data_IF_385760739426
#
_entry.id   IF_385760739426
#
_cell.length_a   1.000
_cell.length_b   1.000
_cell.length_c   1.000
_cell.angle_alpha   90.00
_cell.angle_beta   90.00
_cell.angle_gamma   90.00
#
_symmetry.space_group_name_H-M   'P 1'
#
loop_
_entity.id
_entity.type
_entity.pdbx_description
1 polymer ?
#
# COMPACT_ATOMS: atom_id res chain seq x y z
N UNK A 1 -22.28 32.12 -7.14
CA UNK A 1 -21.57 31.03 -7.54
C UNK A 1 -20.63 31.11 -7.92
N UNK A 2 -19.43 32.24 -7.96
CA UNK A 2 -18.12 32.31 -7.47
C UNK A 2 -17.51 31.82 -6.65
N UNK A 3 -18.11 32.34 -5.39
CA UNK A 3 -17.62 31.59 -4.12
C UNK A 3 -18.08 30.09 -3.48
N UNK A 4 -18.86 29.40 -4.25
CA UNK A 4 -18.78 28.20 -4.08
C UNK A 4 -17.83 27.19 -4.52
N UNK A 5 -17.63 27.89 -6.07
CA UNK A 5 -16.28 26.75 -6.79
C UNK A 5 -15.19 27.38 -6.41
N UNK A 6 -15.03 28.23 -5.69
CA UNK A 6 -12.92 28.16 -4.77
C UNK A 6 -13.51 27.62 -3.56
N UNK A 7 -14.68 27.63 -2.70
CA UNK A 7 -14.80 26.07 -1.32
C UNK A 7 -14.12 25.00 -1.68
N UNK A 8 -14.71 24.86 -3.76
CA UNK A 8 -14.50 23.32 -3.32
C UNK A 8 -13.20 23.41 -3.87
N UNK A 9 -12.08 23.95 -4.45
CA UNK A 9 -11.00 23.38 -5.28
C UNK A 9 -9.91 23.48 -3.66
N UNK A 10 -10.55 23.53 -2.42
CA UNK A 10 -9.22 23.70 -1.32
C UNK A 10 -10.00 22.19 -0.39
N UNK A 11 -10.84 21.56 -1.25
CA UNK A 11 -11.46 20.48 -0.24
C UNK A 11 -10.63 19.37 0.55
N UNK A 12 -9.37 19.11 -0.08
CA UNK A 12 -8.64 18.44 0.44
C UNK A 12 -7.66 19.03 1.47
N UNK A 13 -7.45 20.25 1.55
CA UNK A 13 -7.07 21.39 2.97
C UNK A 13 -8.13 20.56 3.92
N UNK A 14 -9.39 21.05 3.95
CA UNK A 14 -10.42 20.39 4.91
C UNK A 14 -10.05 18.92 5.26
N UNK A 15 -9.54 17.83 4.38
CA UNK A 15 -9.29 16.46 4.90
C UNK A 15 -8.30 16.41 5.47
N UNK A 16 -7.24 17.06 5.47
CA UNK A 16 -5.74 17.17 6.29
C UNK A 16 -6.44 17.64 7.56
N UNK A 17 -6.59 18.95 7.68
CA UNK A 17 -7.37 19.45 8.42
C UNK A 17 -8.11 18.29 10.25
N UNK A 18 -9.40 18.03 9.02
CA UNK A 18 -10.01 17.21 9.76
C UNK A 18 -9.17 16.34 10.18
N UNK A 19 -8.52 15.40 9.41
CA UNK A 19 -7.19 14.28 9.84
C UNK A 19 -6.23 14.66 11.32
N UNK A 20 -5.89 15.64 11.21
CA UNK A 20 -4.89 16.36 12.66
C UNK A 20 -6.02 16.45 13.20
N UNK A 21 -7.17 17.03 13.61
CA UNK A 21 -7.48 16.97 14.73
C UNK A 21 -8.32 15.54 15.00
N UNK A 22 -8.61 14.44 14.47
CA UNK A 22 -8.75 13.44 14.61
C UNK A 22 -7.49 12.72 15.45
N UNK A 23 -6.79 12.34 14.38
CA UNK A 23 -5.42 12.27 15.18
C UNK A 23 -4.86 12.64 16.23
N UNK A 24 -4.89 13.90 16.43
CA UNK A 24 -4.78 14.37 17.48
C UNK A 24 -5.42 13.44 18.56
N UNK A 25 -6.76 13.55 18.51
CA UNK A 25 -7.87 13.19 19.96
C UNK A 25 -7.38 11.49 20.16
N UNK A 26 -7.19 10.73 18.76
CA UNK A 26 -6.95 9.81 18.87
C UNK A 26 -5.42 9.15 19.48
N UNK A 27 -4.48 9.50 19.40
CA UNK A 27 -3.23 9.44 19.10
C UNK A 27 -2.37 10.39 20.03
N UNK A 28 -3.09 11.02 21.06
CA UNK A 28 -2.56 11.79 21.18
C UNK A 28 -1.13 11.61 22.71
N UNK A 29 -1.72 10.68 23.33
CA UNK A 29 -0.83 9.95 24.27
C UNK A 29 0.28 9.14 23.30
N UNK A 30 0.59 8.67 22.11
CA UNK A 30 1.53 8.36 21.32
C UNK A 30 2.12 9.72 20.94
N UNK A 31 1.31 10.47 20.40
CA UNK A 31 2.26 11.83 20.03
C UNK A 31 3.10 12.87 21.06
N UNK A 32 2.27 13.40 22.08
CA UNK A 32 2.77 13.82 22.94
C UNK A 32 3.19 13.61 24.42
N UNK A 33 2.19 12.80 24.55
CA UNK A 33 2.54 11.50 25.86
C UNK A 33 3.94 10.34 25.24
N UNK A 34 4.87 10.15 24.17
CA UNK A 34 5.65 10.09 23.92
C UNK A 34 5.90 8.24 24.11
N UNK A 35 4.58 7.98 24.28
CA UNK A 35 4.05 6.25 24.55
C UNK A 35 4.37 5.79 23.71
N UNK A 36 4.75 4.36 23.68
CA UNK A 36 5.23 3.16 22.66
C UNK A 36 3.97 2.76 21.91
N UNK A 37 4.01 3.30 20.39
CA UNK A 37 2.95 2.70 19.65
C UNK A 37 2.89 1.59 19.26
N UNK A 38 2.47 0.51 20.22
CA UNK A 38 2.69 -1.47 19.68
C UNK A 38 1.21 -1.78 20.37
N UNK A 39 0.78 -1.73 19.33
CA UNK A 39 -1.05 -2.44 18.83
C UNK A 39 -0.66 -4.13 19.83
N UNK A 40 0.20 -4.29 19.01
CA UNK A 40 -0.10 -6.24 19.22
C UNK A 40 1.00 -6.67 19.95
N UNK A 41 0.90 -7.82 20.77
CA UNK A 41 2.40 -8.90 21.02
C UNK A 41 3.48 -8.84 19.98
N UNK A 42 2.55 -9.37 18.64
CA UNK A 42 3.16 -9.83 17.80
C UNK A 42 3.82 -8.23 16.52
N UNK A 43 3.61 -7.26 16.99
CA UNK A 43 4.20 -6.17 16.56
C UNK A 43 5.36 -6.04 17.20
N UNK A 44 5.16 -6.04 18.64
CA UNK A 44 6.70 -5.70 19.70
C UNK A 44 7.86 -7.36 19.35
N UNK A 45 7.18 -8.44 18.65
CA UNK A 45 8.30 -9.43 18.94
C UNK A 45 8.90 -9.39 17.49
N UNK A 46 7.92 -9.47 16.36
CA UNK A 46 8.21 -10.21 15.47
C UNK A 46 8.58 -8.91 14.68
N UNK A 47 7.89 -7.83 14.22
CA UNK A 47 8.02 -6.22 13.39
C UNK A 47 8.87 -5.53 13.63
N UNK A 48 9.02 -5.56 15.09
CA UNK A 48 9.95 -4.08 15.93
C UNK A 48 11.10 -4.72 16.12
N UNK A 49 11.35 -6.27 16.31
CA UNK A 49 12.70 -6.79 16.63
C UNK A 49 13.35 -7.20 15.15
N UNK A 50 12.79 -7.53 13.71
CA UNK A 50 12.90 -7.58 12.28
C UNK A 50 13.54 -6.03 11.67
N UNK A 51 12.32 -4.82 12.64
CA UNK A 51 13.01 -3.47 11.53
C UNK A 51 14.71 -3.13 12.31
N UNK A 52 14.56 -3.41 13.68
CA UNK A 52 16.01 -3.31 14.42
C UNK A 52 16.67 -4.34 13.64
N UNK A 53 17.01 -5.50 13.70
CA UNK A 53 17.74 -6.29 13.21
C UNK A 53 18.06 -5.62 11.42
N UNK A 54 16.60 -5.44 10.38
CA UNK A 54 17.36 -4.52 9.50
C UNK A 54 18.04 -3.14 9.79
N UNK A 55 17.77 -2.06 10.37
CA UNK A 55 18.76 -0.92 11.06
C UNK A 55 19.65 -1.21 11.14
N UNK A 56 20.05 -2.67 11.78
CA UNK A 56 21.30 -2.81 12.36
C UNK A 56 22.75 -3.47 11.04
N UNK A 57 21.57 -3.93 10.39
CA UNK A 57 22.37 -4.93 8.99
C UNK A 57 21.78 -4.06 7.60
N UNK A 58 21.89 -2.59 7.52
CA UNK A 58 21.39 -2.03 6.22
C UNK A 58 22.88 -1.98 5.42
N UNK A 59 23.95 -1.73 6.65
CA UNK A 59 25.04 -1.32 5.48
C UNK A 59 26.20 -2.89 5.53
N UNK A 60 25.50 -3.98 6.02
CA UNK A 60 26.44 -4.69 5.92
C UNK A 60 26.26 -5.66 4.41
N UNK A 61 25.60 -4.95 2.94
CA UNK A 61 25.36 -5.98 2.09
C UNK A 61 24.17 -6.37 1.65
N UNK A 62 23.92 -7.22 0.79
CA UNK A 62 22.93 -8.17 0.27
C UNK A 62 23.44 -9.13 0.95
N UNK A 63 22.90 -9.75 2.14
CA UNK A 63 23.17 -11.06 2.35
C UNK A 63 22.18 -12.37 2.33
N UNK A 64 22.06 -13.30 1.56
CA UNK A 64 20.85 -14.00 1.67
C UNK A 64 20.48 -15.23 2.40
N UNK A 65 21.38 -15.00 3.66
CA UNK A 65 21.04 -15.62 4.87
C UNK A 65 21.26 -15.08 6.09
N UNK A 66 20.33 -15.14 6.95
CA UNK A 66 20.98 -14.20 8.30
C UNK A 66 20.84 -15.56 9.48
N UNK A 67 21.78 -15.64 10.48
CA UNK A 67 21.57 -16.05 11.62
C UNK A 67 21.59 -15.10 12.49
N UNK A 68 21.33 -13.88 12.63
CA UNK A 68 20.39 -13.10 13.65
C UNK A 68 19.22 -13.68 13.93
N UNK A 69 18.61 -14.19 13.39
CA UNK A 69 16.88 -14.22 13.31
C UNK A 69 16.71 -15.50 13.37
N UNK A 70 16.45 -16.35 14.83
CA UNK A 70 15.98 -17.65 15.20
C UNK A 70 17.61 -18.74 15.05
N UNK A 71 16.86 -19.62 14.05
CA UNK A 71 17.84 -20.92 14.10
C UNK A 71 18.72 -20.14 12.48
N UNK A 72 18.37 -19.17 11.84
CA UNK A 72 18.77 -18.80 10.63
C UNK A 72 17.50 -18.18 9.50
N UNK A 73 17.66 -17.54 8.89
CA UNK A 73 16.18 -17.05 7.77
C UNK A 73 17.32 -16.51 7.11
N UNK A 74 16.74 -16.96 5.69
CA UNK A 74 16.52 -15.68 4.33
C UNK A 74 16.09 -14.41 4.52
N UNK A 75 17.42 -13.74 4.39
CA UNK A 75 16.99 -12.52 4.78
C UNK A 75 16.57 -11.94 3.16
N UNK A 76 15.13 -11.56 3.37
CA UNK A 76 14.40 -10.46 1.81
C UNK A 76 14.75 -8.97 1.99
N UNK A 77 16.00 -8.90 1.97
CA UNK A 77 16.63 -7.55 1.49
C UNK A 77 15.70 -6.32 0.96
N UNK A 78 15.18 -7.01 -0.44
CA UNK A 78 14.20 -6.61 -1.21
C UNK A 78 12.70 -5.84 -1.00
N UNK A 79 11.99 -6.56 0.41
CA UNK A 79 10.76 -6.23 0.54
C UNK A 79 11.24 -4.86 1.76
N UNK A 80 11.76 -5.03 2.29
CA UNK A 80 11.88 -4.14 3.35
C UNK A 80 12.76 -2.64 3.06
N UNK A 81 13.74 -2.94 1.62
CA UNK A 81 14.54 -2.21 1.44
C UNK A 81 13.59 -1.22 0.11
N UNK A 82 12.74 -1.43 -0.20
CA UNK A 82 11.45 -0.74 -1.25
C UNK A 82 10.27 0.17 -0.58
N UNK A 83 10.12 -0.50 1.01
CA UNK A 83 9.26 0.02 1.58
C UNK A 83 9.30 0.86 2.36
N UNK A 84 8.19 1.84 2.76
CA UNK A 84 8.31 3.25 3.53
C UNK A 84 9.20 3.10 4.42
N UNK A 85 9.61 1.88 5.34
CA UNK A 85 10.23 1.60 6.11
C UNK A 85 11.57 2.56 5.84
N UNK A 86 12.12 2.87 4.68
CA UNK A 86 13.18 3.66 4.45
C UNK A 86 13.28 4.94 5.33
N UNK A 87 11.85 5.60 5.60
CA UNK A 87 11.72 6.57 6.23
C UNK A 87 12.32 6.22 7.72
N UNK A 88 12.28 5.33 7.98
CA UNK A 88 12.83 4.62 9.89
C UNK A 88 14.19 5.31 9.49
N UNK A 89 14.99 5.40 8.36
CA UNK A 89 16.48 5.86 8.50
C UNK A 89 16.77 7.30 8.69
N UNK A 90 16.01 7.41 8.80
CA UNK A 90 15.91 9.59 9.28
C UNK A 90 15.96 9.61 10.27
N UNK A 91 15.10 8.76 11.58
CA UNK A 91 15.00 8.97 12.81
C UNK A 91 16.23 8.14 13.54
N UNK A 92 16.62 7.24 13.05
CA UNK A 92 18.17 6.68 13.85
C UNK A 92 17.49 5.32 14.62
N UNK A 93 18.12 4.27 14.98
CA UNK A 93 17.89 3.16 15.53
C UNK A 93 17.38 3.22 17.19
N UNK A 94 17.57 4.36 17.69
CA UNK A 94 17.66 5.04 18.82
C UNK A 94 15.64 5.20 19.35
N UNK A 95 15.43 6.18 18.36
CA UNK A 95 13.96 6.87 18.05
C UNK A 95 13.14 5.54 17.83
N UNK A 96 13.41 4.58 17.02
CA UNK A 96 12.12 3.85 16.54
C UNK A 96 11.29 3.62 17.03
N UNK A 97 11.31 3.27 18.38
CA UNK A 97 10.10 2.97 19.47
C UNK A 97 9.14 4.35 19.08
N UNK A 98 9.56 5.80 18.84
CA UNK A 98 8.68 6.72 18.90
C UNK A 98 8.33 7.46 17.62
N UNK A 99 9.31 6.00 16.39
CA UNK A 99 8.75 6.75 15.08
C UNK A 99 7.63 5.99 14.63
N UNK A 100 7.40 4.73 15.26
CA UNK A 100 6.22 4.05 14.69
C UNK A 100 4.83 4.63 14.91
N UNK A 101 4.53 5.46 15.63
CA UNK A 101 3.43 6.58 15.42
C UNK A 101 3.02 7.58 14.10
N UNK A 102 4.51 8.08 14.12
CA UNK A 102 4.79 8.77 12.91
C UNK A 102 4.92 8.22 11.48
N UNK A 103 5.24 6.81 11.24
CA UNK A 103 5.05 5.91 10.11
C UNK A 103 3.36 5.53 10.56
N UNK A 104 3.15 5.03 11.27
CA UNK A 104 1.74 4.76 11.07
C UNK A 104 1.01 6.15 10.40
N UNK A 105 1.19 7.50 11.12
CA UNK A 105 0.05 8.21 10.60
C UNK A 105 0.33 8.85 9.37
N UNK A 106 1.60 9.10 8.31
CA UNK A 106 2.18 9.45 7.62
C UNK A 106 1.06 8.48 6.55
N UNK A 107 0.89 6.93 6.44
CA UNK A 107 0.50 5.87 5.94
C UNK A 107 -1.10 6.58 6.17
N UNK A 108 -1.80 6.70 6.91
CA UNK A 108 -2.99 7.27 6.89
C UNK A 108 -3.36 8.36 6.09
N UNK A 109 -2.48 9.35 6.21
CA UNK A 109 -2.22 11.22 5.25
C UNK A 109 -2.16 10.12 3.57
N UNK A 110 -1.87 9.78 3.48
CA UNK A 110 -0.92 8.89 1.90
C UNK A 110 -2.44 8.29 1.59
N UNK A 111 -2.83 7.29 2.48
CA UNK A 111 -4.09 6.51 1.97
C UNK A 111 -5.43 7.46 1.80
N UNK A 112 -5.72 8.74 2.67
CA UNK A 112 -6.32 9.42 2.30
C UNK A 112 -6.18 10.54 1.30
N UNK A 113 -5.40 10.78 1.49
CA UNK A 113 -5.12 12.16 0.06
C UNK A 113 -5.11 10.94 -1.41
N UNK A 114 -4.56 9.90 -1.48
CA UNK A 114 -4.65 9.12 -2.74
C UNK A 114 -6.04 8.57 -2.67
N UNK A 115 -6.65 8.27 -1.84
CA UNK A 115 -7.98 7.61 -1.73
C UNK A 115 -9.14 8.91 -2.57
N UNK A 116 -9.03 10.00 -1.61
CA UNK A 116 -9.29 11.08 -2.07
C UNK A 116 -9.16 11.58 -2.95
N UNK A 117 -8.29 11.70 -4.24
CA UNK A 117 -7.89 11.79 -5.37
C UNK A 117 -8.53 10.72 -6.44
N UNK A 118 -8.49 9.56 -5.79
CA UNK A 118 -9.50 8.31 -6.64
C UNK A 118 -10.73 8.62 -6.85
N UNK A 119 -11.42 9.21 -5.50
CA UNK A 119 -12.82 9.32 -5.72
C UNK A 119 -13.21 10.54 -6.81
N UNK A 120 -12.51 11.74 -6.32
CA UNK A 120 -12.35 12.90 -7.05
C UNK A 120 -12.47 13.10 -8.86
N UNK A 121 -11.41 11.54 -8.95
CA UNK A 121 -11.38 11.58 -10.12
C UNK A 121 -12.76 10.76 -10.67
N UNK A 122 -13.42 9.60 -10.32
CA UNK A 122 -14.57 8.93 -10.08
C UNK A 122 -15.74 10.26 -10.31
N UNK A 123 -15.81 11.48 -10.17
CA UNK A 123 -16.49 12.52 -10.36
C UNK A 123 -17.29 12.41 -9.30
N UNK A 124 -17.23 12.07 -7.94
CA UNK A 124 -17.64 12.11 -6.88
C UNK A 124 -17.41 13.65 -6.32
N UNK A 125 -18.27 14.38 -5.80
CA UNK A 125 -18.10 15.34 -5.32
C UNK A 125 -17.35 15.52 -4.06
N UNK A 126 -15.84 16.46 -4.37
CA UNK A 126 -15.13 16.87 -3.61
C UNK A 126 -15.34 16.72 -2.20
N UNK A 127 -16.42 17.34 -1.44
CA UNK A 127 -16.73 17.47 -0.15
C UNK A 127 -17.40 15.78 0.34
N UNK A 128 -17.88 15.26 -0.63
CA UNK A 128 -18.57 13.43 -0.60
C UNK A 128 -17.21 13.09 -0.33
N UNK A 129 -15.78 13.37 -1.14
CA UNK A 129 -14.77 12.66 -1.36
C UNK A 129 -13.84 12.24 -0.29
N UNK A 130 -13.97 13.74 0.60
CA UNK A 130 -13.53 13.79 2.11
C UNK A 130 -13.58 12.92 3.07
N UNK A 131 -15.56 12.85 3.27
CA UNK A 131 -16.01 11.95 4.42
C UNK A 131 -15.67 10.64 3.64
N UNK A 132 -15.57 10.44 2.17
CA UNK A 132 -15.23 8.62 1.59
C UNK A 132 -13.76 8.48 2.25
N UNK A 133 -12.92 9.50 2.24
CA UNK A 133 -11.51 9.34 2.33
C UNK A 133 -11.15 9.02 3.83
N UNK A 134 -12.27 10.05 4.80
CA UNK A 134 -12.22 9.78 5.90
C UNK A 134 -12.46 8.55 6.93
N UNK A 135 -13.70 7.84 6.15
CA UNK A 135 -14.05 6.19 6.07
C UNK A 135 -12.97 5.55 6.20
N UNK A 136 -12.30 5.44 4.98
CA UNK A 136 -11.32 5.15 4.31
C UNK A 136 -10.25 4.62 5.60
N UNK A 137 -9.78 5.68 5.66
CA UNK A 137 -8.45 5.68 6.55
C UNK A 137 -8.77 5.13 8.40
N UNK A 138 -10.26 5.65 8.92
CA UNK A 138 -10.28 5.39 10.20
C UNK A 138 -11.28 3.92 10.14
N UNK A 139 -11.42 3.71 9.03
CA UNK A 139 -12.58 1.64 9.14
C UNK A 139 -11.54 0.89 10.19
N UNK A 140 -12.25 -0.01 10.29
CA UNK A 140 -11.81 -0.99 11.61
C UNK A 140 -10.85 -1.64 10.96
N UNK A 141 -10.85 -2.15 9.69
CA UNK A 141 -9.78 -2.60 8.48
C UNK A 141 -8.56 -2.03 8.86
N UNK A 142 -8.81 -1.09 8.30
CA UNK A 142 -7.57 -0.31 7.97
C UNK A 142 -6.35 -0.04 9.48
N UNK A 143 -7.61 -0.06 10.76
CA UNK A 143 -6.95 0.69 12.14
C UNK A 143 -6.04 -0.98 12.34
N UNK A 144 -7.40 -1.81 12.40
CA UNK A 144 -6.96 -3.23 13.00
C UNK A 144 -5.70 -3.84 12.17
N UNK A 145 -5.65 -3.82 11.07
CA UNK A 145 -4.75 -4.03 10.22
C UNK A 145 -3.07 -3.37 10.26
N UNK A 146 -3.04 -2.36 10.87
CA UNK A 146 -1.99 -1.34 11.09
C UNK A 146 -1.17 -2.18 12.21
N UNK A 147 -1.45 -3.04 12.78
CA UNK A 147 -0.82 -4.22 13.81
C UNK A 147 0.44 -4.21 12.84
N UNK A 148 0.50 -4.55 11.37
CA UNK A 148 1.43 -4.95 10.98
C UNK A 148 1.90 -3.62 9.72
N UNK A 149 2.89 -3.44 9.97
CA UNK A 149 3.35 -2.38 9.08
C UNK A 149 3.34 -2.18 7.26
N UNK A 150 3.56 -3.37 6.96
CA UNK A 150 3.32 -3.95 5.72
C UNK A 150 1.79 -4.41 5.24
N UNK A 151 1.16 -4.32 6.30
CA UNK A 151 -0.36 -4.52 6.00
C UNK A 151 -1.07 -3.02 5.42
N UNK A 152 -0.52 -2.26 6.27
CA UNK A 152 -1.09 -0.59 6.59
C UNK A 152 -0.75 -0.06 5.23
N UNK A 153 0.41 -0.48 4.57
CA UNK A 153 1.23 -0.01 3.34
C UNK A 153 0.49 -0.58 2.32
N UNK A 154 -0.41 -1.66 2.11
CA UNK A 154 -1.09 -2.39 1.82
C UNK A 154 -2.47 -1.15 1.37
N UNK A 155 -3.04 -1.04 2.15
CA UNK A 155 -3.80 -0.06 1.91
C UNK A 155 -3.55 1.45 1.22
N UNK A 156 -2.89 2.18 1.13
CA UNK A 156 -2.12 2.95 0.56
C UNK A 156 -1.41 3.01 -0.74
N UNK A 157 -1.26 2.03 -1.01
CA UNK A 157 -1.55 0.92 -2.56
C UNK A 157 -2.40 1.12 -3.05
N UNK A 158 -3.53 0.61 -2.80
CA UNK A 158 -4.45 0.12 -2.99
C UNK A 158 -5.35 1.43 -3.32
N UNK A 159 -5.35 2.48 -2.61
CA UNK A 159 -5.97 4.02 -2.94
C UNK A 159 -5.14 4.30 -4.16
N UNK A 160 -3.78 4.18 -4.03
CA UNK A 160 -3.08 5.17 -5.15
C UNK A 160 -3.11 3.53 -6.89
N UNK A 161 -3.59 2.22 -6.52
CA UNK A 161 -3.70 2.15 -7.69
C UNK A 161 -5.34 1.69 -8.57
N UNK A 162 -6.46 2.11 -7.60
CA UNK A 162 -7.48 2.79 -7.77
C UNK A 162 -7.67 4.31 -8.31
N UNK A 163 -6.53 5.19 -7.98
CA UNK A 163 -6.58 6.25 -8.39
C UNK A 163 -5.66 6.32 -10.27
N UNK A 164 -4.54 5.25 -10.24
CA UNK A 164 -3.98 5.53 -11.09
C UNK A 164 -4.63 4.61 -12.68
N UNK A 165 -6.17 3.45 -11.81
CA UNK A 165 -6.66 2.69 -13.03
C UNK A 165 -7.63 3.93 -13.17
N UNK A 166 -8.21 5.15 -12.50
CA UNK A 166 -8.70 6.34 -12.76
C UNK A 166 -7.94 6.99 -14.27
N UNK A 167 -7.14 7.70 -13.92
CA UNK A 167 -6.27 8.17 -14.47
C UNK A 167 -5.95 7.34 -15.84
N UNK A 168 -5.56 6.14 -15.68
CA UNK A 168 -5.64 5.41 -17.51
C UNK A 168 -7.24 5.69 -17.56
N UNK A 169 -8.11 4.67 -17.24
CA UNK A 169 -9.15 5.27 -17.94
C UNK A 169 -9.88 6.43 -18.53
N UNK A 170 -9.53 7.71 -17.58
CA UNK A 170 -10.10 9.07 -18.21
C UNK A 170 -8.77 9.53 -19.19
N UNK A 171 -7.46 9.84 -18.74
CA UNK A 171 -5.79 10.38 -18.95
C UNK A 171 -5.32 9.29 -20.28
N UNK A 172 -5.58 8.26 -20.39
CA UNK A 172 -5.00 7.26 -20.66
C UNK A 172 -3.43 7.12 -20.30
N UNK A 173 -3.25 7.34 -18.95
CA UNK A 173 -1.76 7.06 -18.46
C UNK A 173 -1.59 5.97 -17.56
N UNK A 174 -1.08 5.49 -18.74
CA UNK A 174 -0.28 3.76 -18.56
C UNK A 174 0.96 3.78 -17.49
N UNK A 175 1.55 4.80 -17.45
CA UNK A 175 3.00 4.65 -16.57
C UNK A 175 2.51 4.89 -15.36
N UNK A 176 1.10 5.62 -14.83
CA UNK A 176 0.98 5.55 -13.68
C UNK A 176 0.60 4.37 -12.60
N UNK A 177 -0.18 3.95 -13.89
CA UNK A 177 -0.69 2.41 -13.75
C UNK A 177 0.12 1.30 -13.32
N UNK A 178 1.53 1.36 -13.88
CA UNK A 178 2.54 0.68 -13.96
C UNK A 178 3.65 0.78 -12.78
N UNK A 179 3.41 2.20 -12.15
CA UNK A 179 3.99 2.31 -11.46
C UNK A 179 3.10 1.63 -9.78
N UNK A 180 1.87 2.25 -10.42
CA UNK A 180 1.45 2.05 -9.08
C UNK A 180 1.04 -0.17 -8.75
N UNK A 181 1.73 -0.62 -10.17
CA UNK A 181 1.61 -1.89 -10.32
C UNK A 181 2.53 -2.45 -9.55
N UNK A 182 3.46 -1.97 -9.72
CA UNK A 182 4.95 -2.19 -9.42
C UNK A 182 5.47 -2.29 -7.90
N UNK A 183 4.95 -0.95 -7.23
CA UNK A 183 5.13 -0.49 -5.84
C UNK A 183 4.44 -1.45 -5.46
N UNK A 184 3.08 -1.81 -5.41
CA UNK A 184 1.84 -2.97 -5.05
C UNK A 184 2.61 -4.20 -4.95
N UNK A 185 2.92 -4.67 -6.12
CA UNK A 185 3.79 -5.90 -6.30
C UNK A 185 5.58 -5.98 -5.41
N UNK A 186 5.75 -5.16 -4.66
CA UNK A 186 7.26 -5.07 -3.91
C UNK A 186 6.43 -5.00 -2.55
N UNK A 187 5.57 -4.67 -2.23
CA UNK A 187 4.98 -5.21 -0.88
C UNK A 187 4.08 -6.18 -0.63
N UNK A 188 3.79 -6.21 -1.35
CA UNK A 188 2.64 -7.90 -1.53
C UNK A 188 3.25 -9.27 -1.55
N UNK A 189 2.75 -10.23 -0.92
CA UNK A 189 3.11 -11.35 -0.85
C UNK A 189 2.39 -12.09 -1.74
N UNK A 190 2.93 -12.68 -2.87
CA UNK A 190 2.44 -13.94 -3.99
C UNK A 190 1.07 -13.78 -3.93
N UNK A 191 0.04 -14.32 -3.03
CA UNK A 191 -1.37 -15.04 -2.36
C UNK A 191 -1.99 -13.19 -2.58
N UNK A 192 -1.55 -12.36 -2.35
CA UNK A 192 -1.82 -10.80 -2.04
C UNK A 192 -2.15 -10.55 -3.41
N UNK A 193 -1.31 -10.80 -4.62
CA UNK A 193 -0.70 -10.02 -5.56
C UNK A 193 -2.14 -10.98 -6.66
N UNK A 194 -2.35 -12.15 -6.70
CA UNK A 194 -3.70 -13.01 -7.31
C UNK A 194 -4.91 -11.97 -6.67
N UNK A 195 -4.86 -11.98 -5.70
CA UNK A 195 -5.89 -11.35 -4.92
C UNK A 195 -6.32 -9.96 -5.46
N UNK A 196 -5.91 -9.17 -5.43
CA UNK A 196 -5.59 -7.70 -6.06
C UNK A 196 -5.85 -7.70 -7.66
N UNK A 197 -4.83 -8.54 -8.46
CA UNK A 197 -5.14 -9.25 -9.66
C UNK A 197 -6.58 -9.33 -10.38
N UNK A 198 -7.27 -10.12 -9.06
CA UNK A 198 -8.76 -10.54 -9.77
C UNK A 198 -9.29 -9.12 -9.26
N UNK A 199 -8.95 -8.62 -8.03
CA UNK A 199 -10.45 -7.11 -8.09
C UNK A 199 -10.06 -6.20 -9.20
N UNK A 200 -8.37 -5.93 -9.79
CA UNK A 200 -8.42 -5.00 -10.75
C UNK A 200 -9.43 -5.37 -11.75
N UNK A 201 -9.15 -7.03 -12.10
CA UNK A 201 -9.69 -7.38 -13.75
C UNK A 201 -11.30 -6.99 -13.28
N UNK A 202 -11.68 -7.44 -12.22
CA UNK A 202 -13.42 -6.81 -12.08
C UNK A 202 -13.67 -6.34 -12.06
N UNK A 203 -13.01 -4.64 -11.48
CA UNK A 203 -12.82 -3.53 -11.42
C UNK A 203 -13.10 -2.74 -12.80
N UNK A 204 -11.99 -3.06 -13.88
CA UNK A 204 -11.77 -2.87 -15.23
C UNK A 204 -12.79 -3.24 -16.03
N UNK A 205 -13.75 -4.68 -15.93
CA UNK A 205 -14.75 -5.12 -16.22
C UNK A 205 -15.93 -4.51 -16.06
N UNK A 206 -16.37 -3.68 -15.30
CA UNK A 206 -17.33 -2.75 -14.49
C UNK A 206 -17.52 -1.95 -14.68
N UNK A 207 -15.88 -1.76 -14.78
CA UNK A 207 -16.00 -0.12 -15.16
C UNK A 207 -15.90 0.83 -16.87
N UNK A 208 -15.27 -0.78 -17.68
CA UNK A 208 -15.46 -0.25 -19.23
C UNK A 208 -16.99 -0.38 -19.65
N UNK A 209 -17.77 -1.58 -18.47
CA UNK A 209 -19.31 -2.03 -19.32
C UNK A 209 -20.09 -1.42 -18.68
N UNK A 210 -20.18 -0.64 -17.57
CA UNK A 210 -21.23 0.11 -16.91
C UNK A 210 -20.69 1.64 -17.33
N UNK A 211 -20.03 2.12 -16.84
CA UNK A 211 -19.55 3.39 -17.07
C UNK A 211 -19.15 4.13 -18.16
N UNK A 212 -18.13 3.75 -19.24
CA UNK A 212 -17.52 4.17 -20.31
C UNK A 212 -18.40 3.61 -21.07
N UNK A 213 -19.29 2.60 -20.94
CA UNK A 213 -20.57 2.04 -22.18
C UNK A 213 -19.39 1.20 -23.37
N UNK A 214 -18.14 0.81 -23.48
CA UNK A 214 -17.79 0.96 -23.93
C UNK A 214 -17.64 -0.93 -24.41
N UNK A 215 -18.07 -1.13 -25.87
CA UNK A 215 -18.46 -2.03 -26.31
C UNK A 215 -17.88 -2.89 -27.90
N UNK A 216 -18.04 -3.98 -28.31
CA UNK A 216 -17.06 -4.68 -29.39
C UNK A 216 -15.90 -4.74 -29.30
N UNK A 217 -14.95 -3.72 -30.38
CA UNK A 217 -13.48 -3.71 -30.64
C UNK A 217 -13.09 -2.75 -29.49
N UNK A 218 -13.76 -1.75 -28.75
CA UNK A 218 -13.29 -0.61 -27.93
C UNK A 218 -13.09 -1.75 -26.34
N UNK A 219 -13.99 -2.44 -26.07
CA UNK A 219 -14.17 -3.20 -25.15
C UNK A 219 -12.86 -3.84 -24.84
N UNK A 220 -12.60 -4.89 -25.96
CA UNK A 220 -11.46 -5.76 -26.01
C UNK A 220 -10.17 -4.93 -26.06
N UNK A 221 -9.63 -4.17 -27.02
CA UNK A 221 -8.50 -3.52 -26.68
C UNK A 221 -8.42 -2.91 -25.40
N UNK A 222 -8.90 -2.20 -24.72
CA UNK A 222 -8.66 -1.78 -23.38
C UNK A 222 -8.56 -2.83 -22.41
N UNK A 223 -9.21 -4.07 -22.33
CA UNK A 223 -9.01 -5.51 -21.60
C UNK A 223 -7.68 -5.71 -21.94
N UNK A 224 -7.12 -5.72 -23.61
CA UNK A 224 -5.83 -6.37 -23.76
C UNK A 224 -4.48 -5.27 -23.84
N UNK A 225 -5.00 -4.03 -23.56
CA UNK A 225 -4.09 -3.34 -23.17
C UNK A 225 -3.98 -3.07 -21.32
N UNK A 226 -4.80 -3.41 -20.68
CA UNK A 226 -4.73 -3.51 -19.51
C UNK A 226 -3.87 -5.00 -19.12
N UNK A 227 -4.05 -5.84 -19.81
CA UNK A 227 -3.57 -7.06 -19.78
C UNK A 227 -1.81 -6.86 -20.02
N UNK A 228 -1.68 -6.28 -21.38
CA UNK A 228 -0.54 -6.27 -21.41
C UNK A 228 0.45 -5.12 -19.93
N UNK A 229 -0.36 -4.46 -19.37
CA UNK A 229 0.12 -3.68 -18.49
C UNK A 229 0.87 -4.31 -17.22
N UNK A 230 -0.21 -5.54 -17.04
CA UNK A 230 -0.19 -5.96 -16.23
C UNK A 230 1.14 -7.00 -16.49
N UNK A 231 1.63 -7.25 -17.25
CA UNK A 231 2.36 -8.25 -18.12
C UNK A 231 3.66 -7.60 -18.05
N UNK A 232 3.87 -6.44 -18.28
CA UNK A 232 5.12 -5.48 -18.29
C UNK A 232 5.58 -5.28 -16.87
N UNK A 233 4.03 -5.19 -16.09
CA UNK A 233 4.61 -4.50 -14.58
C UNK A 233 5.24 -6.43 -14.13
N UNK A 234 4.76 -7.68 -14.37
CA UNK A 234 5.09 -8.66 -13.59
C UNK A 234 6.88 -8.97 -13.99
N UNK A 235 6.77 -8.34 -15.36
CA UNK A 235 8.32 -8.51 -16.05
C UNK A 235 9.17 -7.74 -15.12
N UNK A 236 8.61 -6.89 -14.58
CA UNK A 236 9.75 -6.19 -13.70
C UNK A 236 9.85 -5.97 -12.74
N UNK A 237 8.34 -6.86 -12.06
CA UNK A 237 8.85 -7.74 -10.83
C UNK A 237 9.56 -8.88 -10.56
N UNK A 238 9.92 -9.82 -11.72
CA UNK A 238 10.34 -10.89 -11.57
C UNK A 238 11.12 -11.05 -11.03
N UNK A 239 12.48 -10.74 -10.60
CA UNK A 239 13.51 -10.29 -9.66
C UNK A 239 13.01 -10.98 -8.34
N UNK A 240 11.93 -10.26 -8.05
CA UNK A 240 11.33 -10.72 -6.69
C UNK A 240 10.67 -12.09 -6.48
N UNK A 241 9.78 -12.10 -7.50
CA UNK A 241 8.31 -12.98 -8.02
C UNK A 241 8.93 -14.18 -8.35
N UNK A 242 10.11 -14.81 -8.94
CA UNK A 242 10.87 -16.11 -8.90
C UNK A 242 11.11 -16.29 -8.14
N UNK A 243 12.25 -16.09 -7.27
CA UNK A 243 12.48 -16.83 -5.84
C UNK A 243 11.64 -17.17 -4.85
N UNK A 244 10.65 -16.10 -5.07
CA UNK A 244 9.19 -16.58 -3.72
C UNK A 244 8.53 -17.68 -4.65
N UNK A 245 8.27 -17.70 -5.69
CA UNK A 245 7.81 -19.03 -5.99
C UNK A 245 8.71 -20.18 -6.20
N UNK A 246 9.89 -20.04 -6.42
CA UNK A 246 10.54 -21.47 -6.34
C UNK A 246 11.09 -21.85 -4.80
N UNK A 247 10.86 -20.75 -4.05
CA UNK A 247 10.86 -21.04 -2.56
C UNK A 247 9.37 -21.61 -1.97
N UNK A 248 8.24 -20.86 -2.79
CA UNK A 248 7.19 -21.79 -2.15
C UNK A 248 6.60 -22.88 -3.28
N UNK A 249 7.45 -23.57 -4.20
CA UNK A 249 7.33 -24.62 -4.61
C UNK A 249 8.31 -25.82 -3.91
N UNK A 250 9.55 -25.36 -3.31
CA UNK A 250 10.29 -25.92 -2.84
C UNK A 250 10.01 -26.40 -1.15
N UNK A 251 8.93 -25.59 -0.57
CA UNK A 251 8.99 -26.04 0.44
C UNK A 251 7.96 -27.11 0.92
N UNK A 252 8.40 -27.82 2.20
CA UNK A 252 7.55 -28.97 2.21
C UNK A 252 6.50 -28.98 2.58
N UNK A 253 5.66 -28.10 2.16
CA UNK A 253 4.41 -27.87 2.94
C UNK A 253 3.20 -28.27 1.02
N UNK A 254 3.72 -27.88 0.04
CA UNK A 254 3.62 -28.27 -1.30
C UNK A 254 3.94 -29.39 -1.61
N UNK A 255 5.02 -30.22 -1.04
CA UNK A 255 5.55 -31.31 -1.72
C UNK A 255 4.43 -32.53 -1.28
N UNK A 256 3.90 -32.21 -0.30
CA UNK A 256 3.27 -33.27 0.83
C UNK A 256 1.63 -33.47 0.16
N UNK A 257 1.54 -32.34 -1.25
CA UNK A 257 0.25 -32.30 -1.44
C UNK A 257 -0.14 -33.38 -2.82
N UNK A 258 1.31 -33.79 -3.42
CA UNK A 258 1.27 -34.78 -4.44
C UNK A 258 1.69 -35.85 -4.31
N UNK A 259 1.33 -36.50 -2.84
CA UNK A 259 1.48 -38.33 -2.79
C UNK A 259 0.24 -38.60 -2.41
#
# INVERSE_FOLDING_TARGET
MKGSILKEKYSWIWLVVLMTILNLLFYWKFIIGKEFFLVSKDMAIQQYSSLVNWLNHIGDGIKGWSFSEGMGNSYDFSGQTFSLNIFLLLFGKENLKYTFIWYHLIKMYLAAVLFYCALTKLGIKQKVAVYGALCYVYSATFIVRSFWASYALEFVLFALLLYALECYFQDNNWLLLVVAIVLLGTQLQLYHLVVYSVAMLCYTLIRNYLVTNYRGKKFWKYIGNCALIMIVSVIILAYRLIPEIMSTFSSGRVANVST
#
